data_IF_746598766662
#
_entry.id   IF_746598766662
#
_cell.length_a   1.000
_cell.length_b   1.000
_cell.length_c   1.000
_cell.angle_alpha   90.00
_cell.angle_beta   90.00
_cell.angle_gamma   90.00
#
_symmetry.space_group_name_H-M   'P 1'
#
loop_
_entity.id
_entity.type
_entity.pdbx_description
1 polymer ?
#
# COMPACT_ATOMS: atom_id res chain seq x y z
N UNK A 1 3.67 -9.60 -6.99
CA UNK A 1 4.12 -10.64 -7.03
C UNK A 1 5.40 -11.07 -7.58
N UNK A 2 6.53 -11.40 -7.26
CA UNK A 2 7.89 -11.47 -8.43
C UNK A 2 8.08 -11.35 -9.63
N UNK A 3 7.22 -12.51 -10.13
CA UNK A 3 7.33 -13.22 -11.29
C UNK A 3 6.42 -12.33 -12.40
N UNK A 4 5.47 -11.44 -11.62
CA UNK A 4 5.22 -10.48 -12.24
C UNK A 4 6.05 -8.98 -13.15
N UNK A 5 6.60 -9.11 -11.76
CA UNK A 5 7.75 -8.21 -11.99
C UNK A 5 8.82 -8.42 -12.76
N UNK A 6 9.65 -9.32 -12.87
CA UNK A 6 9.83 -10.27 -13.47
C UNK A 6 9.47 -10.21 -14.86
N UNK A 7 8.75 -10.54 -15.50
CA UNK A 7 7.98 -10.47 -16.57
C UNK A 7 7.59 -9.11 -17.15
N UNK A 8 7.44 -8.12 -16.38
CA UNK A 8 7.24 -6.49 -16.68
C UNK A 8 8.03 -5.84 -16.84
N UNK A 9 9.22 -5.99 -16.16
CA UNK A 9 10.53 -5.28 -16.52
C UNK A 9 11.51 -6.01 -17.40
N UNK A 10 11.42 -6.76 -17.48
CA UNK A 10 12.05 -7.64 -19.16
C UNK A 10 12.40 -6.74 -20.11
N UNK A 11 13.18 -5.91 -20.84
CA UNK A 11 13.73 -5.00 -22.11
C UNK A 11 12.44 -5.90 -22.86
N UNK A 12 13.36 -7.32 -23.33
CA UNK A 12 12.78 -7.46 -24.28
C UNK A 12 12.45 -9.10 -24.40
N UNK A 13 11.61 -10.17 -24.87
CA UNK A 13 12.07 -11.62 -24.45
C UNK A 13 11.61 -12.13 -26.09
N UNK A 14 12.35 -13.09 -26.64
CA UNK A 14 12.35 -13.97 -27.45
C UNK A 14 12.03 -15.16 -27.46
N UNK A 15 11.22 -16.05 -27.94
CA UNK A 15 10.43 -17.05 -28.08
C UNK A 15 10.38 -17.85 -29.34
N UNK A 16 9.67 -18.92 -29.29
CA UNK A 16 9.62 -19.73 -30.71
C UNK A 16 8.50 -20.60 -30.67
N UNK A 17 8.05 -21.01 -31.48
CA UNK A 17 6.84 -21.45 -31.83
C UNK A 17 7.18 -23.24 -30.93
N UNK A 18 5.95 -24.25 -30.74
CA UNK A 18 6.16 -25.47 -30.68
C UNK A 18 7.17 -26.14 -31.08
N UNK A 19 6.95 -25.89 -32.53
CA UNK A 19 7.90 -27.28 -33.61
C UNK A 19 9.12 -26.41 -33.69
N UNK A 20 9.92 -24.85 -33.14
CA UNK A 20 10.87 -24.39 -33.63
C UNK A 20 10.88 -23.90 -34.64
N UNK A 21 10.04 -23.87 -35.84
CA UNK A 21 10.05 -23.30 -36.69
C UNK A 21 10.11 -21.62 -36.73
N UNK A 22 9.45 -20.95 -36.27
CA UNK A 22 8.81 -19.78 -36.04
C UNK A 22 10.21 -18.96 -35.13
N UNK A 23 10.45 -18.33 -34.87
CA UNK A 23 10.98 -16.89 -33.96
C UNK A 23 9.84 -15.94 -33.97
N UNK A 24 9.86 -15.73 -32.26
CA UNK A 24 9.29 -14.24 -32.33
C UNK A 24 10.35 -13.56 -31.10
N UNK A 25 10.29 -12.13 -31.45
CA UNK A 25 10.90 -11.15 -30.56
C UNK A 25 9.78 -9.98 -30.38
N UNK A 26 9.83 -10.00 -28.77
CA UNK A 26 9.02 -8.61 -27.95
C UNK A 26 9.59 -7.82 -27.67
N UNK A 27 9.63 -6.44 -27.53
CA UNK A 27 10.31 -5.33 -27.09
C UNK A 27 9.35 -4.92 -26.27
N UNK A 28 9.86 -4.69 -24.58
CA UNK A 28 8.84 -3.80 -23.83
C UNK A 28 9.37 -2.23 -24.12
N UNK A 29 7.77 -1.96 -24.29
CA UNK A 29 7.72 -0.17 -24.77
C UNK A 29 7.18 0.52 -23.74
N UNK A 30 7.45 0.06 -22.88
CA UNK A 30 6.81 0.75 -21.09
C UNK A 30 8.68 1.79 -20.86
N UNK A 31 8.33 2.80 -21.33
CA UNK A 31 9.35 3.36 -21.69
C UNK A 31 9.73 4.27 -20.19
N UNK A 32 9.21 4.01 -19.28
CA UNK A 32 8.84 4.56 -18.11
C UNK A 32 10.14 3.65 -16.93
N UNK A 33 10.48 2.91 -17.83
CA UNK A 33 11.53 1.56 -16.70
C UNK A 33 13.20 2.33 -17.14
N UNK A 34 12.92 3.10 -18.16
CA UNK A 34 14.49 3.14 -18.81
C UNK A 34 14.82 5.13 -18.44
N UNK A 35 13.20 5.78 -18.46
CA UNK A 35 13.23 7.03 -18.11
C UNK A 35 13.07 7.29 -16.81
N UNK A 36 12.99 6.76 -15.89
CA UNK A 36 12.47 7.46 -14.49
C UNK A 36 12.88 6.32 -13.52
N UNK A 37 13.82 6.66 -12.61
CA UNK A 37 14.75 6.34 -11.63
C UNK A 37 13.50 5.29 -10.47
N UNK A 38 13.65 4.30 -10.07
CA UNK A 38 12.84 3.49 -9.56
C UNK A 38 11.92 3.33 -9.86
N UNK A 39 11.27 2.96 -11.42
CA UNK A 39 10.29 2.54 -12.19
C UNK A 39 10.29 0.90 -11.74
N UNK A 40 9.00 0.53 -11.19
CA UNK A 40 9.01 -1.09 -11.10
C UNK A 40 8.68 -1.74 -12.19
N UNK A 41 7.63 -1.22 -12.71
CA UNK A 41 6.38 -1.85 -13.60
C UNK A 41 5.67 -1.23 -14.25
N UNK A 42 4.72 -1.63 -15.80
CA UNK A 42 3.51 -1.01 -16.12
C UNK A 42 3.42 -1.89 -17.34
N UNK A 43 1.64 -0.80 -17.53
CA UNK A 43 1.16 -1.39 -18.70
C UNK A 43 0.51 -0.69 -19.53
N UNK A 44 1.12 -0.44 -20.44
CA UNK A 44 0.24 0.41 -21.71
C UNK A 44 -0.96 0.38 -22.44
N UNK A 45 -1.88 0.64 -22.47
CA UNK A 45 -3.15 0.67 -23.71
C UNK A 45 -3.17 1.57 -24.66
N UNK A 46 -4.08 1.42 -25.63
CA UNK A 46 -4.55 2.43 -26.47
C UNK A 46 -5.39 1.52 -27.19
N UNK A 47 -7.00 2.40 -27.37
CA UNK A 47 -7.89 2.11 -28.30
C UNK A 47 -7.99 3.74 -28.45
N UNK A 48 -9.02 3.46 -29.85
CA UNK A 48 -9.40 5.13 -30.55
C UNK A 48 -10.69 6.11 -29.78
N UNK A 49 -11.34 4.91 -29.21
CA UNK A 49 -12.00 5.67 -27.65
C UNK A 49 -11.37 6.09 -26.37
N UNK A 50 -10.58 5.28 -26.08
CA UNK A 50 -9.89 5.25 -24.61
C UNK A 50 -8.86 6.19 -24.55
N UNK A 51 -8.68 6.60 -25.91
CA UNK A 51 -6.94 7.06 -26.01
C UNK A 51 -5.65 6.67 -25.45
N UNK A 52 -4.49 7.01 -24.92
CA UNK A 52 -3.28 6.46 -24.35
C UNK A 52 -4.02 6.40 -22.98
N UNK A 53 -3.71 5.01 -22.34
CA UNK A 53 -3.88 4.37 -21.17
C UNK A 53 -2.21 3.79 -20.50
N UNK A 54 -2.43 3.96 -19.53
CA UNK A 54 -1.15 3.49 -18.26
C UNK A 54 -1.11 3.61 -16.98
N UNK A 55 -0.72 2.17 -16.74
CA UNK A 55 -0.89 1.63 -15.18
C UNK A 55 0.54 1.53 -15.18
N UNK A 56 1.34 2.18 -14.13
CA UNK A 56 2.67 2.14 -13.83
C UNK A 56 3.05 2.02 -11.95
N UNK A 57 4.09 1.47 -12.19
CA UNK A 57 4.70 1.28 -10.73
C UNK A 57 5.76 2.33 -10.45
N UNK A 58 6.24 2.92 -9.44
CA UNK A 58 7.67 3.71 -8.39
C UNK A 58 7.56 3.98 -7.46
N UNK A 59 8.93 2.92 -7.27
CA UNK A 59 9.38 2.64 -5.55
C UNK A 59 9.97 4.08 -5.88
N UNK A 60 10.21 5.24 -4.52
CA UNK A 60 11.31 5.91 -4.53
C UNK A 60 11.55 5.80 -2.79
N UNK A 61 12.64 5.97 -2.41
CA UNK A 61 12.70 5.41 -1.29
C UNK A 61 11.91 4.21 -0.75
N UNK A 62 11.05 4.31 0.25
CA UNK A 62 10.59 3.67 1.06
C UNK A 62 8.87 3.39 0.56
N UNK A 63 8.38 4.35 -0.35
CA UNK A 63 7.56 4.69 -1.09
C UNK A 63 7.32 3.86 -2.31
N UNK A 64 6.36 2.88 -1.88
CA UNK A 64 5.50 2.58 -3.82
C UNK A 64 4.89 3.52 -3.94
N UNK A 65 4.41 4.41 -5.39
CA UNK A 65 3.42 5.10 -5.85
C UNK A 65 2.86 3.95 -7.04
N UNK A 66 1.47 4.01 -7.02
CA UNK A 66 1.10 3.16 -8.37
C UNK A 66 -0.03 4.33 -9.03
N UNK A 67 0.11 4.77 -10.25
CA UNK A 67 -0.65 5.53 -10.84
C UNK A 67 -1.69 4.91 -12.08
N UNK A 68 -2.94 4.85 -12.29
CA UNK A 68 -3.74 4.60 -13.18
C UNK A 68 -3.62 5.99 -13.90
N UNK A 69 -3.47 6.06 -15.26
CA UNK A 69 -3.71 7.54 -16.46
C UNK A 69 -4.72 6.57 -17.73
N UNK A 70 -5.77 7.56 -17.20
CA UNK A 70 -6.47 7.40 -18.32
C UNK A 70 -6.90 8.05 -19.31
N UNK A 71 -7.35 8.00 -20.30
CA UNK A 71 -7.31 9.31 -21.65
C UNK A 71 -6.38 10.21 -21.06
N UNK A 72 -5.13 9.69 -21.76
CA UNK A 72 -4.07 10.56 -21.66
C UNK A 72 -3.39 11.20 -23.37
N UNK A 73 -4.52 11.38 -23.94
CA UNK A 73 -4.17 12.07 -25.38
C UNK A 73 -4.54 10.91 -26.08
N UNK A 74 -4.28 11.07 -27.45
CA UNK A 74 -4.70 10.41 -28.82
C UNK A 74 -2.86 10.96 -29.47
N UNK A 75 -2.75 10.17 -30.64
CA UNK A 75 -2.04 10.29 -32.03
C UNK A 75 -1.90 11.68 -31.82
N UNK A 76 -0.83 13.14 -32.36
CA UNK A 76 0.46 12.08 -32.00
C UNK A 76 0.75 12.18 -30.50
N UNK A 77 0.23 12.76 -29.76
CA UNK A 77 0.42 12.78 -27.98
C UNK A 77 0.98 11.08 -27.45
N UNK A 78 1.91 10.86 -27.59
CA UNK A 78 2.49 9.16 -27.46
C UNK A 78 2.90 9.73 -26.05
N UNK A 79 3.58 10.75 -25.51
CA UNK A 79 3.94 11.25 -24.37
C UNK A 79 4.19 11.69 -23.33
N UNK A 80 2.41 12.12 -23.06
CA UNK A 80 1.79 12.22 -21.98
C UNK A 80 1.54 12.18 -20.95
N UNK A 81 1.55 10.41 -21.16
CA UNK A 81 1.23 9.43 -20.65
C UNK A 81 2.58 9.29 -19.11
N UNK A 82 3.76 9.38 -19.91
CA UNK A 82 5.06 9.40 -19.40
C UNK A 82 5.21 10.99 -18.73
N UNK A 83 4.97 11.92 -18.85
CA UNK A 83 4.89 13.09 -18.30
C UNK A 83 4.14 13.29 -17.01
N UNK A 84 2.84 12.45 -17.25
CA UNK A 84 1.35 12.77 -16.10
C UNK A 84 2.35 11.58 -14.82
N UNK A 85 2.74 10.65 -15.44
CA UNK A 85 3.45 10.15 -14.46
C UNK A 85 4.52 10.37 -13.76
N UNK A 86 5.03 11.34 -14.13
CA UNK A 86 6.12 12.07 -13.38
C UNK A 86 5.84 13.09 -12.52
N UNK A 87 4.45 13.75 -12.69
CA UNK A 87 4.34 14.63 -12.05
C UNK A 87 3.48 14.12 -11.33
N UNK A 88 2.48 12.80 -10.86
CA UNK A 88 1.99 12.44 -10.02
C UNK A 88 2.90 11.99 -9.28
N UNK A 89 4.04 11.01 -9.10
CA UNK A 89 4.92 10.75 -8.51
C UNK A 89 5.56 11.74 -8.22
N UNK A 90 6.15 12.75 -8.38
CA UNK A 90 6.48 13.93 -7.82
C UNK A 90 5.81 14.82 -6.36
N UNK A 91 4.16 14.59 -6.90
CA UNK A 91 3.53 15.30 -5.98
C UNK A 91 3.42 14.68 -5.00
N UNK A 92 3.15 13.02 -4.80
CA UNK A 92 2.95 12.00 -3.78
C UNK A 92 4.45 12.25 -3.18
N UNK A 93 5.37 12.24 -3.86
CA UNK A 93 7.28 12.42 -3.15
C UNK A 93 7.08 13.31 -1.84
N UNK A 94 6.59 14.62 -2.71
CA UNK A 94 6.53 15.82 -1.86
C UNK A 94 5.77 15.96 -1.15
N UNK A 95 4.33 15.13 -1.07
CA UNK A 95 2.94 15.56 -0.30
C UNK A 95 2.86 14.58 0.61
N UNK A 96 3.07 13.50 0.70
CA UNK A 96 3.02 12.09 1.21
C UNK A 96 4.18 11.65 2.30
N UNK A 97 4.29 11.43 3.49
CA UNK A 97 5.29 10.49 3.86
C UNK A 97 4.90 9.76 5.04
N UNK A 98 5.83 9.00 5.09
CA UNK A 98 5.62 7.56 6.37
C UNK A 98 5.71 8.49 7.92
N UNK A 99 4.36 8.62 8.80
CA UNK A 99 4.70 9.02 10.06
C UNK A 99 4.37 7.45 11.03
N UNK A 100 5.56 7.20 11.73
CA UNK A 100 5.23 6.26 12.83
C UNK A 100 3.95 6.72 13.91
N UNK A 101 2.72 6.10 14.21
CA UNK A 101 2.12 6.26 14.95
C UNK A 101 2.35 5.57 16.28
N UNK A 102 2.88 6.25 18.02
CA UNK A 102 3.19 5.71 18.61
C UNK A 102 1.71 4.60 19.28
N UNK A 103 1.91 3.56 19.47
CA UNK A 103 0.75 2.87 20.31
C UNK A 103 1.02 3.49 21.80
N UNK A 104 0.51 5.00 22.18
CA UNK A 104 0.37 5.19 23.15
C UNK A 104 -0.10 4.18 23.53
N UNK A 105 0.19 3.75 25.41
CA UNK A 105 -0.23 2.51 26.62
C UNK A 105 -1.82 3.19 26.38
N UNK A 106 -2.69 2.38 26.65
CA UNK A 106 -3.75 2.46 27.54
C UNK A 106 -2.70 2.87 29.10
N UNK A 107 -3.61 4.18 29.85
CA UNK A 107 -2.51 5.04 30.60
C UNK A 107 -2.16 3.46 31.86
N UNK A 108 -1.13 3.41 32.69
CA UNK A 108 -1.32 2.23 33.63
C UNK A 108 -2.11 1.71 34.52
N UNK A 109 -3.05 2.26 34.59
CA UNK A 109 -4.15 2.10 35.74
C UNK A 109 -5.36 2.10 34.41
N UNK A 110 -5.70 1.67 33.48
CA UNK A 110 -6.70 1.25 32.97
C UNK A 110 -7.15 -0.37 33.07
N UNK A 111 -8.18 0.25 33.83
CA UNK A 111 -9.18 -1.28 34.82
C UNK A 111 -10.69 -1.39 34.28
N UNK A 112 -11.15 -2.79 33.94
CA UNK A 112 -12.34 -2.57 34.07
C UNK A 112 -13.09 -3.28 34.74
N UNK A 113 -13.94 -2.82 35.38
CA UNK A 113 -15.53 -3.30 36.54
C UNK A 113 -15.70 -5.11 36.11
N UNK A 114 -15.40 -5.74 37.10
CA UNK A 114 -15.81 -6.97 37.08
C UNK A 114 -17.15 -7.59 37.94
N UNK A 115 -18.39 -7.81 37.59
CA UNK A 115 -20.01 -8.29 38.29
C UNK A 115 -19.76 -9.88 38.41
N UNK A 116 -19.56 -9.91 39.83
CA UNK A 116 -19.78 -11.36 40.18
C UNK A 116 -18.71 -11.90 40.43
N UNK A 117 -17.45 -11.44 40.21
CA UNK A 117 -15.78 -11.94 40.28
C UNK A 117 -15.19 -11.77 41.73
N UNK A 118 -14.66 -12.97 41.65
CA UNK A 118 -13.59 -12.93 43.23
C UNK A 118 -12.90 -11.33 43.17
N UNK A 119 -12.54 -10.94 41.86
CA UNK A 119 -11.78 -9.24 41.89
C UNK A 119 -12.48 -8.56 41.38
N UNK A 120 -12.93 -7.41 42.28
CA UNK A 120 -14.54 -6.50 41.25
C UNK A 120 -13.72 -5.66 40.27
N UNK A 121 -12.22 -5.89 40.19
CA UNK A 121 -11.45 -5.26 38.79
C UNK A 121 -10.42 -6.07 38.25
N UNK A 122 -10.36 -6.29 36.33
CA UNK A 122 -9.23 -6.86 35.82
C UNK A 122 -8.39 -5.89 35.43
N UNK A 123 -7.46 -5.49 35.46
CA UNK A 123 -6.30 -4.56 34.10
C UNK A 123 -6.38 -4.99 32.74
N UNK A 124 -6.80 -4.38 31.88
CA UNK A 124 -6.70 -4.29 30.37
C UNK A 124 -5.32 -3.92 30.03
N UNK A 125 -4.88 -4.63 29.08
CA UNK A 125 -3.87 -4.80 28.15
C UNK A 125 -4.34 -4.25 26.85
N UNK A 126 -3.29 -3.54 26.11
CA UNK A 126 -3.77 -3.44 24.61
C UNK A 126 -2.75 -4.77 23.88
N UNK A 127 -3.68 -5.66 23.71
CA UNK A 127 -3.33 -7.18 22.97
C UNK A 127 -3.26 -6.56 21.49
N UNK A 128 -2.30 -7.02 20.66
CA UNK A 128 -1.78 -6.66 19.80
C UNK A 128 -1.45 -8.47 18.71
N UNK A 129 -2.27 -8.59 18.01
CA UNK A 129 -2.01 -9.98 16.63
C UNK A 129 -0.83 -10.11 16.21
N UNK A 130 -0.40 -8.73 16.23
CA UNK A 130 1.18 -8.56 15.56
C UNK A 130 2.14 -8.12 16.83
N UNK A 131 2.57 -8.85 17.71
CA UNK A 131 3.15 -8.10 18.97
C UNK A 131 4.49 -7.58 18.67
N UNK A 132 4.86 -7.64 18.05
CA UNK A 132 6.33 -6.84 17.36
C UNK A 132 6.54 -5.40 17.09
N UNK A 133 5.40 -5.10 16.53
CA UNK A 133 5.00 -3.78 16.59
C UNK A 133 4.78 -2.92 17.50
N UNK A 134 5.79 -2.01 18.12
CA UNK A 134 5.12 -1.11 19.02
C UNK A 134 4.40 0.09 18.03
N UNK A 135 4.93 0.20 17.02
CA UNK A 135 4.34 1.54 16.64
C UNK A 135 3.91 0.95 14.49
N UNK A 136 2.89 1.83 14.44
CA UNK A 136 2.28 1.82 13.36
C UNK A 136 2.45 2.77 12.30
N UNK A 137 3.07 2.66 11.70
CA UNK A 137 3.91 3.38 9.98
C UNK A 137 2.67 3.49 8.81
N UNK A 138 2.13 4.54 8.83
CA UNK A 138 0.98 4.81 8.25
C UNK A 138 1.66 6.00 6.93
N UNK A 139 0.83 5.72 5.55
CA UNK A 139 1.82 6.91 4.67
C UNK A 139 0.67 7.65 4.80
N UNK A 140 1.10 9.18 4.91
CA UNK A 140 0.02 10.31 5.16
C UNK A 140 0.34 11.02 4.37
N UNK A 141 -0.44 12.05 3.90
CA UNK A 141 -0.71 13.30 3.44
C UNK A 141 -0.03 14.50 4.12
N UNK A 142 0.05 15.65 4.02
CA UNK A 142 0.89 16.57 4.88
C UNK A 142 0.10 17.15 5.80
N UNK A 143 -1.35 17.28 5.03
CA UNK A 143 -2.75 17.71 5.96
C UNK A 143 -2.91 17.04 6.98
N UNK A 144 -3.18 15.34 6.61
CA UNK A 144 -3.66 14.87 7.04
C UNK A 144 -3.17 14.49 8.43
N UNK A 145 -4.42 14.26 9.76
CA UNK A 145 -4.11 13.76 11.24
C UNK A 145 -4.74 12.31 11.62
N UNK A 146 -3.96 11.83 12.25
CA UNK A 146 -4.26 9.96 12.38
C UNK A 146 -5.30 10.69 13.98
N UNK A 147 -6.86 10.16 14.08
CA UNK A 147 -7.21 10.04 15.33
C UNK A 147 -6.87 8.81 15.95
N UNK A 148 -6.71 8.43 17.11
CA UNK A 148 -6.62 7.12 17.97
C UNK A 148 -7.98 7.15 19.01
N UNK A 149 -8.83 6.31 18.47
CA UNK A 149 -10.43 5.99 19.32
C UNK A 149 -10.23 4.77 20.27
N UNK A 150 -9.93 4.88 21.21
CA UNK A 150 -10.30 3.42 22.36
C UNK A 150 -11.29 3.30 23.09
N UNK A 151 -12.13 2.44 22.41
CA UNK A 151 -13.44 1.71 23.30
C UNK A 151 -13.25 0.94 23.89
N UNK A 152 -13.42 1.11 25.49
CA UNK A 152 -13.78 0.00 26.47
C UNK A 152 -15.01 -0.32 27.43
N UNK A 153 -15.07 -1.62 27.62
CA UNK A 153 -16.54 -1.78 28.18
C UNK A 153 -16.35 -1.44 29.06
N UNK A 154 -17.13 -0.75 30.13
CA UNK A 154 -17.76 -0.61 31.38
C UNK A 154 -17.71 -1.30 32.15
N UNK A 155 -18.24 -2.69 32.13
CA UNK A 155 -18.05 -3.65 33.27
C UNK A 155 -18.21 -5.13 32.26
N UNK A 156 -17.73 -5.93 33.18
CA UNK A 156 -17.67 -7.80 32.53
C UNK A 156 -18.49 -7.97 33.80
N UNK A 157 -18.86 -9.46 33.03
CA UNK A 157 -19.73 -10.71 33.87
C UNK A 157 -18.46 -11.32 34.06
N UNK A 158 -18.27 -12.10 35.39
CA UNK A 158 -17.62 -13.37 35.47
C UNK A 158 -18.52 -14.11 34.95
N UNK A 159 -17.48 -15.49 34.96
CA UNK A 159 -16.08 -15.83 34.51
C UNK A 159 -15.48 -15.40 33.78
N UNK A 160 -14.34 -14.28 34.09
CA UNK A 160 -13.34 -13.55 33.43
C UNK A 160 -12.36 -14.33 32.48
N UNK A 161 -11.76 -14.68 31.42
CA UNK A 161 -10.58 -15.33 31.01
C UNK A 161 -9.17 -14.35 30.55
N UNK A 162 -8.26 -14.50 30.75
CA UNK A 162 -7.14 -13.78 30.11
C UNK A 162 -7.35 -13.94 28.63
N UNK A 163 -7.35 -12.69 27.67
CA UNK A 163 -7.18 -12.63 26.75
C UNK A 163 -8.90 -12.56 26.01
N UNK A 164 -9.84 -12.36 26.88
CA UNK A 164 -10.58 -12.13 26.42
C UNK A 164 -10.98 -10.67 25.76
N UNK A 165 -11.34 -10.49 24.60
CA UNK A 165 -11.37 -9.16 23.97
C UNK A 165 -12.51 -8.07 25.14
N UNK A 166 -11.79 -6.72 25.79
CA UNK A 166 -12.82 -5.88 26.21
C UNK A 166 -13.00 -4.72 25.63
N UNK A 167 -12.64 -4.83 24.47
CA UNK A 167 -12.53 -3.30 23.66
C UNK A 167 -11.67 -3.19 22.49
N UNK A 168 -11.63 -2.13 21.51
CA UNK A 168 -10.73 -1.99 20.28
C UNK A 168 -10.63 -0.48 20.62
N UNK A 169 -9.62 -0.69 19.74
CA UNK A 169 -8.80 0.54 19.51
C UNK A 169 -8.47 1.23 17.91
#
# INVERSE_FOLDING_TARGET
KEEFLAITRAPSHAFSDLSGTRSFSCVNHNALLTSMEGAVSGKTGFTGKAGYCYVGAVKKDEKLFIAALLDCGWPPHRTYKWQDMRKLVTYGDKNFEYKEIEKTGLGEETAVLVENGVESRVKVEIGTEHADRNSLRVLLGNDEKVQVRTKIAKSLHAPVREGTPVGQR
#
